data_IF_778413196233
#
_entry.id   IF_778413196233
#
_cell.length_a   1.000
_cell.length_b   1.000
_cell.length_c   1.000
_cell.angle_alpha   90.00
_cell.angle_beta   90.00
_cell.angle_gamma   90.00
#
_symmetry.space_group_name_H-M   'P 1'
#
loop_
_entity.id
_entity.type
_entity.pdbx_description
1 polymer ?
#
# COMPACT_ATOMS: atom_id res chain seq x y z
N UNK A 1 1.78 -11.99 -7.55
CA UNK A 1 2.49 -10.86 -7.76
C UNK A 1 3.38 -10.61 -8.79
N UNK A 2 3.44 -9.54 -9.60
CA UNK A 2 4.79 -9.71 -10.55
C UNK A 2 6.48 -9.08 -9.54
N UNK A 3 7.12 -9.95 -10.05
CA UNK A 3 8.16 -10.37 -9.34
C UNK A 3 9.02 -8.72 -9.34
N UNK A 4 9.07 -7.74 -10.30
CA UNK A 4 9.30 -6.40 -9.78
C UNK A 4 8.49 -5.82 -9.01
N UNK A 5 7.45 -5.73 -8.80
CA UNK A 5 6.60 -5.46 -8.26
C UNK A 5 6.94 -5.97 -5.88
N UNK A 6 7.45 -7.35 -6.15
CA UNK A 6 7.56 -8.13 -5.27
C UNK A 6 8.84 -7.48 -4.53
N UNK A 7 9.63 -7.05 -5.33
CA UNK A 7 10.87 -6.39 -5.01
C UNK A 7 10.92 -5.07 -4.37
N UNK A 8 9.93 -4.77 -5.24
CA UNK A 8 9.67 -3.32 -5.00
C UNK A 8 9.36 -2.78 -3.58
N UNK A 9 8.12 -3.72 -3.33
CA UNK A 9 7.48 -3.69 -2.15
C UNK A 9 8.68 -4.24 -0.76
N UNK A 10 9.53 -4.98 -1.03
CA UNK A 10 10.44 -5.59 0.20
C UNK A 10 11.37 -4.04 -0.14
N UNK A 11 11.53 -3.24 -1.02
CA UNK A 11 12.12 -1.78 -0.46
C UNK A 11 11.88 -0.73 0.12
N UNK A 12 10.36 -1.08 0.07
CA UNK A 12 9.68 -0.12 0.84
C UNK A 12 9.78 0.52 2.48
N UNK A 13 10.01 1.01 2.93
CA UNK A 13 9.92 1.58 4.36
C UNK A 13 8.45 1.89 4.97
N UNK A 14 7.93 0.57 5.72
CA UNK A 14 6.78 0.56 6.65
C UNK A 14 6.93 1.46 7.73
N UNK A 15 5.82 1.72 7.94
CA UNK A 15 5.91 2.42 9.36
C UNK A 15 4.18 2.02 9.97
N UNK A 16 4.33 1.04 11.27
CA UNK A 16 3.73 0.42 11.59
C UNK A 16 2.89 1.60 12.26
N UNK A 17 1.37 2.06 11.91
CA UNK A 17 0.35 2.60 12.65
C UNK A 17 -0.77 2.48 13.18
N UNK A 18 -0.81 2.28 14.52
CA UNK A 18 -2.48 1.52 14.50
C UNK A 18 -3.29 1.99 14.11
N UNK A 19 -4.61 1.26 14.17
CA UNK A 19 -5.76 1.45 13.24
C UNK A 19 -6.41 3.18 13.76
N UNK A 20 -6.46 2.95 15.16
CA UNK A 20 -6.70 4.31 15.97
C UNK A 20 -6.16 5.61 15.58
N UNK A 21 -4.91 5.25 14.93
CA UNK A 21 -4.41 6.34 14.46
C UNK A 21 -4.03 6.58 12.80
N UNK A 22 -4.41 5.69 11.90
CA UNK A 22 -4.88 6.15 10.93
C UNK A 22 -5.93 6.90 10.47
N UNK A 23 -4.94 8.07 9.43
CA UNK A 23 -6.20 9.14 9.46
C UNK A 23 -5.88 9.13 7.62
N UNK A 24 -6.99 9.57 6.78
CA UNK A 24 -6.85 9.84 5.43
C UNK A 24 -5.61 10.90 5.31
N UNK A 25 -5.28 11.78 5.75
CA UNK A 25 -4.17 12.76 5.76
C UNK A 25 -2.75 12.02 5.65
N UNK A 26 -3.05 10.38 6.67
CA UNK A 26 -1.50 10.26 6.19
C UNK A 26 -1.68 9.04 5.73
N UNK A 27 -2.50 8.28 4.92
CA UNK A 27 -2.42 7.60 3.45
C UNK A 27 -2.64 8.72 1.93
N UNK A 28 -2.69 10.28 2.39
CA UNK A 28 -2.28 11.27 1.32
C UNK A 28 -1.01 11.46 0.84
N UNK A 29 -0.31 11.75 2.43
CA UNK A 29 1.06 12.37 2.67
C UNK A 29 2.27 10.83 2.59
N UNK A 30 1.58 9.59 2.69
CA UNK A 30 2.30 8.76 1.93
C UNK A 30 3.44 9.18 0.93
N UNK A 31 4.91 9.06 0.87
CA UNK A 31 5.61 9.66 0.29
C UNK A 31 6.37 8.28 -0.74
N UNK A 32 6.95 8.34 -1.68
CA UNK A 32 7.61 7.18 -2.37
C UNK A 32 8.58 6.48 -1.82
N UNK A 33 8.10 5.00 -1.91
CA UNK A 33 9.18 4.47 -1.38
C UNK A 33 8.81 4.02 0.40
N UNK A 34 7.61 4.88 0.82
CA UNK A 34 6.79 4.73 2.07
C UNK A 34 5.77 4.23 2.09
N UNK A 35 5.24 3.26 3.18
CA UNK A 35 4.40 3.02 3.51
C UNK A 35 3.34 2.71 5.26
N UNK A 36 2.39 2.06 5.22
CA UNK A 36 2.13 1.88 6.19
C UNK A 36 1.92 0.41 6.64
N UNK A 37 2.07 0.02 7.79
CA UNK A 37 1.40 -1.23 8.13
C UNK A 37 0.81 -1.03 9.53
N UNK A 38 -0.91 -1.55 9.13
CA UNK A 38 -1.99 -1.15 9.87
C UNK A 38 -2.39 -3.04 10.39
N UNK A 39 -2.06 -3.00 12.15
CA UNK A 39 -2.46 -3.94 12.07
C UNK A 39 -4.08 -4.25 12.38
N UNK A 40 -4.68 -5.25 12.12
CA UNK A 40 -6.07 -5.74 12.89
C UNK A 40 -5.98 -6.94 13.40
N UNK A 41 -7.26 -7.43 13.64
CA UNK A 41 -7.63 -8.71 14.78
C UNK A 41 -7.01 -10.17 13.74
N UNK A 42 -6.99 -9.74 12.87
CA UNK A 42 -6.50 -11.18 12.09
C UNK A 42 -5.53 -11.28 11.00
N UNK A 43 -5.07 -9.96 10.60
CA UNK A 43 -4.13 -10.23 9.57
C UNK A 43 -3.46 -8.69 9.86
N UNK A 44 -2.12 -8.10 9.65
CA UNK A 44 -1.34 -7.08 9.07
C UNK A 44 -1.62 -6.16 7.57
N UNK A 45 -2.54 -5.03 7.56
CA UNK A 45 -2.45 -4.66 6.39
C UNK A 45 -1.44 -3.84 5.82
N UNK A 46 -1.08 -3.99 4.87
CA UNK A 46 0.12 -3.50 4.18
C UNK A 46 -0.27 -2.56 3.37
N UNK A 47 -0.01 -0.76 3.23
CA UNK A 47 -0.88 0.13 2.70
C UNK A 47 0.30 0.88 2.09
N UNK A 48 0.81 0.68 0.57
CA UNK A 48 1.35 1.64 -0.17
C UNK A 48 0.29 2.38 -0.96
N UNK A 49 1.73 3.21 -1.66
CA UNK A 49 0.87 3.56 -3.33
C UNK A 49 0.71 2.53 -4.07
N UNK A 50 -0.19 2.68 -5.11
CA UNK A 50 -0.18 1.68 -6.11
C UNK A 50 0.72 1.48 -7.00
N UNK A 51 1.40 -0.10 -7.22
CA UNK A 51 2.15 0.11 -7.89
C UNK A 51 1.75 -0.97 -9.17
N UNK A 52 2.73 -0.14 -10.91
CA UNK A 52 2.43 -0.75 -11.82
C UNK A 52 3.72 -1.16 -12.13
N UNK A 53 3.75 -2.20 -13.17
CA UNK A 53 4.92 -2.86 -14.14
C UNK A 53 4.63 -1.21 -15.91
N UNK A 54 5.48 -0.74 -16.17
CA UNK A 54 5.46 -0.03 -17.68
C UNK A 54 7.03 -0.55 -18.16
N UNK A 55 6.99 -0.24 -19.07
CA UNK A 55 8.10 -0.23 -20.16
C UNK A 55 8.69 1.21 -20.43
N UNK A 56 9.88 1.48 -19.76
CA UNK A 56 10.52 2.44 -20.33
C UNK A 56 11.69 2.61 -20.76
N UNK A 57 11.59 2.77 -22.44
CA UNK A 57 13.07 2.48 -23.19
C UNK A 57 13.19 1.08 -23.58
N UNK A 58 12.23 0.54 -23.08
CA UNK A 58 12.54 -0.88 -23.30
C UNK A 58 12.97 -1.78 -22.19
N UNK A 59 13.39 -0.90 -20.91
CA UNK A 59 13.33 -1.52 -19.79
C UNK A 59 11.74 -1.51 -18.64
N UNK A 60 11.59 -2.58 -18.19
CA UNK A 60 10.71 -3.24 -17.21
C UNK A 60 10.88 -2.09 -15.98
N UNK A 61 9.98 -1.00 -15.89
CA UNK A 61 10.16 -0.44 -14.33
C UNK A 61 9.12 -0.39 -13.46
N UNK A 62 8.92 -0.33 -12.04
CA UNK A 62 8.23 0.04 -11.10
C UNK A 62 7.55 1.35 -11.12
N UNK A 63 6.18 1.64 -11.20
CA UNK A 63 5.85 3.29 -10.71
C UNK A 63 4.80 3.00 -10.18
N UNK A 64 4.82 4.46 -9.10
CA UNK A 64 4.56 4.27 -7.93
C UNK A 64 2.72 5.21 -8.86
N UNK A 65 1.48 4.65 -8.50
CA UNK A 65 0.19 6.02 -8.78
C UNK A 65 0.48 7.20 -7.55
N UNK A 66 0.22 8.52 -8.03
CA UNK A 66 -0.12 9.41 -7.28
C UNK A 66 -1.37 9.92 -6.02
N UNK A 67 -2.45 9.24 -6.88
CA UNK A 67 -3.36 9.30 -6.48
C UNK A 67 -4.21 8.07 -5.97
N UNK A 68 -3.68 6.85 -6.60
CA UNK A 68 -3.75 5.65 -5.65
C UNK A 68 -3.24 4.73 -4.71
N UNK A 69 -3.67 4.12 -3.98
CA UNK A 69 -3.08 2.91 -3.08
C UNK A 69 -3.59 2.09 -3.39
N UNK A 70 -2.75 1.14 -2.41
CA UNK A 70 -2.84 -0.47 -2.67
C UNK A 70 -2.39 -1.41 -1.08
N UNK A 71 -3.87 -2.09 -0.94
CA UNK A 71 -3.61 -3.00 0.56
C UNK A 71 -2.97 -4.15 0.00
N UNK A 72 -1.91 -4.51 0.88
CA UNK A 72 -1.09 -6.11 0.91
C UNK A 72 -1.73 -6.75 1.91
N UNK A 73 -1.62 -7.88 2.08
CA UNK A 73 -1.76 -9.22 2.73
C UNK A 73 0.00 -9.10 4.19
N UNK A 74 -0.03 -9.61 4.54
CA UNK A 74 1.18 -9.73 5.32
C UNK A 74 2.47 -10.95 4.60
N UNK A 75 1.95 -11.20 3.54
CA UNK A 75 2.82 -11.99 2.42
C UNK A 75 2.82 -11.20 1.39
N UNK A 76 2.72 -9.81 0.98
CA UNK A 76 2.50 -9.20 -0.08
C UNK A 76 1.65 -9.50 -1.51
N UNK A 77 0.72 -10.10 -0.72
CA UNK A 77 -0.24 -9.79 -2.21
C UNK A 77 -1.74 -9.10 -2.01
N UNK A 78 -1.71 -8.56 -3.24
CA UNK A 78 -3.06 -7.26 -3.14
C UNK A 78 -4.35 -7.71 -2.63
N UNK A 79 -5.10 -7.26 -2.25
CA UNK A 79 -5.84 -7.26 -1.45
C UNK A 79 -7.30 -6.26 -2.09
N UNK A 80 -6.79 -4.77 -2.10
CA UNK A 80 -7.31 -3.65 -2.66
C UNK A 80 -6.67 -2.67 -3.27
N UNK A 81 -7.24 -2.03 -3.65
CA UNK A 81 -6.74 -0.83 -4.96
C UNK A 81 -7.52 0.73 -5.17
N UNK A 82 -7.63 1.94 -4.30
CA UNK A 82 -8.75 2.52 -4.36
C UNK A 82 -8.11 4.36 -4.36
N UNK A 83 -9.02 5.56 -4.35
CA UNK A 83 -7.98 6.15 -3.79
C UNK A 83 -7.73 6.32 -2.01
N UNK A 84 -7.40 7.35 -1.09
CA UNK A 84 -7.01 7.52 0.00
C UNK A 84 -8.42 7.07 0.61
N UNK A 85 -9.87 7.83 0.21
CA UNK A 85 -10.91 7.39 1.00
C UNK A 85 -11.19 5.97 1.07
N UNK A 86 -11.34 5.23 -0.43
CA UNK A 86 -11.44 3.91 -0.21
C UNK A 86 -10.47 3.30 0.62
N UNK A 87 -9.46 3.30 0.37
CA UNK A 87 -8.67 2.61 1.33
C UNK A 87 -8.70 2.44 2.65
N UNK A 88 -8.93 3.83 3.24
CA UNK A 88 -9.43 4.07 4.66
C UNK A 88 -10.54 3.41 5.09
N UNK A 89 -11.33 3.73 4.31
CA UNK A 89 -12.90 2.88 4.62
C UNK A 89 -12.53 1.26 4.43
N UNK A 90 -11.92 0.65 3.80
CA UNK A 90 -11.71 -0.81 3.74
C UNK A 90 -11.02 -1.22 5.05
N UNK A 91 -10.43 -0.52 5.70
CA UNK A 91 -9.45 -1.20 6.56
C UNK A 91 -10.15 -1.01 8.05
N UNK A 92 -10.85 0.21 7.94
CA UNK A 92 -12.26 1.00 9.24
C UNK A 92 -13.08 -1.02 9.45
N UNK A 93 -13.58 -1.45 8.07
CA UNK A 93 -13.88 -2.55 7.74
C UNK A 93 -13.24 -4.02 8.55
N UNK A 94 -12.26 -3.95 8.89
CA UNK A 94 -11.55 -5.18 9.58
C UNK A 94 -11.68 -4.59 11.50
N UNK A 95 -11.97 -3.26 11.72
CA UNK A 95 -11.79 -2.79 13.06
C UNK A 95 -12.59 -2.69 13.85
N UNK A 96 -13.94 -3.36 13.14
CA UNK A 96 -15.46 -3.43 14.28
C UNK A 96 -15.59 -4.46 14.64
#
# INVERSE_FOLDING_TARGET
>A
MNPLIKKYVEEVNFEQVENLFLTLEKIENLKSQEGVVCPTKTTDLWISRKLSVIEVLGVPTVMESTTEYMILDSFGNPLWVDDANGTLDYIKGFVG
#
